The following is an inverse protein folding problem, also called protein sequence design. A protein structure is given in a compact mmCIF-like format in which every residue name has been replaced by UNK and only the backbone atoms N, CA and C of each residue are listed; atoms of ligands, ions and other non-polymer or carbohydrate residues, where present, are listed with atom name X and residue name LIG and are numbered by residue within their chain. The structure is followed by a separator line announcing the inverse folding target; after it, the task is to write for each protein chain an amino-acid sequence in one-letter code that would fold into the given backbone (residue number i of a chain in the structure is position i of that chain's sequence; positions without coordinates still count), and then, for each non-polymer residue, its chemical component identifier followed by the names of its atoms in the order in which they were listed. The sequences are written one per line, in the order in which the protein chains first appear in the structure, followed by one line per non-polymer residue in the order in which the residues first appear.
data_IF_193081996104
#
_entry.id   IF_193081996104
#
_cell.length_a   1.000
_cell.length_b   1.000
_cell.length_c   1.000
_cell.angle_alpha   90.00
_cell.angle_beta   90.00
_cell.angle_gamma   90.00
#
_symmetry.space_group_name_H-M   'P 1'
#
loop_
_entity.id
_entity.type
_entity.pdbx_description
1 polymer ?
#
# COMPACT_ATOMS: atom_id res chain seq x y z
N UNK A 1 -1.05 20.36 -10.14
CA UNK A 1 -2.69 19.54 -10.05
C UNK A 1 -3.35 18.79 -11.15
N UNK A 2 -3.28 20.09 -12.17
CA UNK A 2 -3.82 19.67 -13.66
C UNK A 2 -3.86 18.21 -14.35
N UNK A 3 -2.73 17.89 -13.99
CA UNK A 3 -2.38 16.58 -14.97
C UNK A 3 -3.45 15.57 -14.59
N UNK A 4 -3.54 15.28 -13.09
CA UNK A 4 -3.62 14.29 -12.48
C UNK A 4 -5.95 13.59 -12.91
N UNK A 5 -6.09 15.04 -13.18
CA UNK A 5 -7.73 14.44 -13.41
C UNK A 5 -7.45 14.61 -15.21
N UNK A 6 -7.03 15.01 -15.51
CA UNK A 6 -6.42 14.42 -17.06
C UNK A 6 -6.62 13.42 -17.54
N UNK A 7 -5.46 12.48 -16.56
CA UNK A 7 -5.34 10.84 -16.25
C UNK A 7 -6.86 10.48 -15.92
N UNK A 8 -7.34 10.67 -15.05
CA UNK A 8 -8.80 9.88 -14.20
C UNK A 8 -9.66 10.60 -15.61
N UNK A 9 -10.15 11.31 -16.21
CA UNK A 9 -10.88 11.48 -17.23
C UNK A 9 -10.47 10.39 -18.61
N UNK A 10 -9.23 10.74 -18.93
CA UNK A 10 -9.43 9.36 -19.61
C UNK A 10 -9.31 8.27 -19.65
N UNK A 11 -9.15 7.41 -18.26
CA UNK A 11 -9.65 6.61 -17.91
C UNK A 11 -11.05 6.49 -17.84
N UNK A 12 -12.42 7.39 -17.52
CA UNK A 12 -12.85 7.23 -17.26
C UNK A 12 -13.76 6.90 -18.86
N UNK A 13 -13.20 8.07 -19.79
CA UNK A 13 -13.98 7.64 -21.39
C UNK A 13 -13.59 6.57 -22.31
N UNK A 14 -12.75 5.79 -21.82
CA UNK A 14 -12.27 4.25 -22.56
C UNK A 14 -13.33 3.63 -22.28
N UNK A 15 -14.30 3.58 -20.69
CA UNK A 15 -15.04 2.47 -20.56
C UNK A 15 -16.44 2.94 -21.66
N UNK A 16 -16.54 4.07 -22.10
CA UNK A 16 -18.34 4.22 -22.73
C UNK A 16 -18.24 3.49 -24.08
N UNK A 17 -17.10 3.11 -25.26
CA UNK A 17 -17.37 2.86 -26.42
C UNK A 17 -16.96 1.29 -26.63
N UNK A 18 -17.41 0.35 -25.87
CA UNK A 18 -17.94 -1.18 -26.54
C UNK A 18 -19.05 -1.60 -26.44
N UNK A 19 -19.53 -2.42 -27.31
CA UNK A 19 -20.61 -2.81 -27.94
C UNK A 19 -21.99 -3.34 -26.36
N UNK A 20 -23.15 -3.31 -27.35
CA UNK A 20 -24.03 -3.49 -25.99
C UNK A 20 -24.23 -5.13 -25.95
N UNK A 21 -23.64 -5.99 -26.39
CA UNK A 21 -23.79 -7.17 -26.49
C UNK A 21 -22.91 -8.57 -25.89
N UNK A 22 -21.81 -8.08 -24.87
CA UNK A 22 -20.72 -8.76 -24.25
C UNK A 22 -19.83 -7.87 -23.52
N UNK A 23 -19.98 -6.67 -22.84
CA UNK A 23 -19.47 -5.96 -22.39
C UNK A 23 -19.37 -5.86 -21.05
N UNK A 24 -20.48 -6.89 -20.68
CA UNK A 24 -20.90 -6.97 -18.71
C UNK A 24 -20.46 -8.13 -17.97
N UNK A 25 -19.61 -9.03 -19.18
CA UNK A 25 -18.76 -10.10 -18.75
C UNK A 25 -17.31 -9.61 -18.14
N UNK A 26 -17.25 -9.10 -19.22
CA UNK A 26 -15.72 -8.02 -18.76
C UNK A 26 -15.41 -7.39 -18.10
N UNK A 27 -16.63 -6.42 -17.93
CA UNK A 27 -16.20 -5.42 -16.67
C UNK A 27 -16.23 -6.19 -15.46
N UNK A 28 -16.78 -7.69 -15.32
CA UNK A 28 -16.98 -8.31 -13.84
C UNK A 28 -15.46 -8.30 -13.58
N UNK A 29 -14.87 -9.32 -14.55
CA UNK A 29 -13.29 -9.82 -14.54
C UNK A 29 -12.95 -8.88 -14.53
N UNK A 30 -12.74 -7.61 -15.02
CA UNK A 30 -12.26 -6.34 -14.81
C UNK A 30 -11.63 -6.06 -13.15
N UNK A 31 -12.91 -5.73 -12.80
CA UNK A 31 -13.11 -5.32 -11.21
C UNK A 31 -12.46 -6.77 -10.48
N UNK A 32 -12.66 -7.98 -10.45
CA UNK A 32 -11.99 -8.85 -9.69
C UNK A 32 -10.80 -8.84 -9.72
N UNK A 33 -9.84 -8.12 -11.27
CA UNK A 33 -8.68 -8.35 -11.59
C UNK A 33 -7.81 -7.06 -10.50
N UNK A 34 -9.10 -5.97 -10.88
CA UNK A 34 -8.30 -5.19 -10.37
C UNK A 34 -8.28 -5.03 -8.51
N UNK A 35 -9.50 -5.90 -7.93
CA UNK A 35 -9.35 -6.07 -6.70
C UNK A 35 -8.18 -7.60 -5.93
N UNK A 36 -8.02 -7.98 -6.79
CA UNK A 36 -7.07 -9.17 -7.07
C UNK A 36 -5.41 -8.05 -6.79
N UNK A 37 -5.81 -7.57 -7.54
CA UNK A 37 -3.98 -6.76 -7.43
C UNK A 37 -3.89 -5.68 -6.53
N UNK A 38 -5.01 -5.09 -6.44
CA UNK A 38 -5.45 -3.81 -5.14
C UNK A 38 -4.72 -5.44 -3.56
N UNK A 39 -5.48 -6.21 -3.59
CA UNK A 39 -5.10 -7.23 -2.43
C UNK A 39 -3.52 -7.37 -2.44
N UNK A 40 -2.77 -8.21 -3.36
CA UNK A 40 -1.29 -8.08 -3.67
C UNK A 40 -0.77 -7.18 -3.02
N UNK A 41 -0.80 -5.85 -3.64
CA UNK A 41 -0.10 -4.72 -3.04
C UNK A 41 -0.38 -4.23 -1.66
N UNK A 42 -1.29 -4.76 -1.19
CA UNK A 42 -2.27 -4.60 0.55
C UNK A 42 -0.87 -5.60 1.04
N UNK A 43 -1.18 -6.65 0.49
CA UNK A 43 0.02 -7.96 0.95
C UNK A 43 1.43 -7.49 1.33
N UNK A 44 1.96 -6.66 0.09
CA UNK A 44 3.50 -6.46 -0.24
C UNK A 44 3.65 -5.56 1.23
N UNK A 45 2.50 -3.96 1.03
CA UNK A 45 2.96 -3.17 1.88
C UNK A 45 2.96 -3.77 3.58
N UNK A 46 2.01 -4.82 3.91
CA UNK A 46 1.96 -5.10 4.91
C UNK A 46 3.28 -6.16 5.27
N UNK A 47 3.80 -6.94 4.16
CA UNK A 47 5.21 -7.49 4.43
C UNK A 47 6.21 -6.45 4.49
N UNK A 48 6.56 -5.42 4.20
CA UNK A 48 7.46 -4.79 4.05
C UNK A 48 7.23 -3.58 5.35
N UNK A 49 6.32 -2.97 5.44
CA UNK A 49 6.17 -2.68 7.13
C UNK A 49 6.45 -3.34 7.88
N UNK A 50 6.31 -4.65 8.16
CA UNK A 50 6.57 -5.50 9.13
C UNK A 50 8.11 -5.95 9.78
N UNK A 51 8.57 -6.33 8.44
CA UNK A 51 10.35 -5.89 8.44
C UNK A 51 10.77 -4.83 8.46
N UNK A 52 10.65 -3.77 7.76
CA UNK A 52 11.10 -2.52 8.65
C UNK A 52 11.08 -2.04 10.17
N UNK A 53 9.55 -2.78 10.76
CA UNK A 53 9.75 -2.47 12.05
C UNK A 53 10.82 -3.76 13.05
N UNK A 54 11.21 -4.89 12.47
CA UNK A 54 11.72 -5.79 13.21
C UNK A 54 13.13 -4.89 12.82
N UNK A 55 13.69 -4.47 11.96
CA UNK A 55 14.70 -3.67 11.56
C UNK A 55 14.79 -2.70 12.63
N UNK A 56 13.93 -2.06 12.83
CA UNK A 56 13.77 -0.84 14.18
C UNK A 56 14.30 -1.19 15.32
N UNK A 57 13.47 -2.64 15.68
CA UNK A 57 13.44 -2.84 16.71
C UNK A 57 14.95 -3.23 17.12
N UNK A 58 15.64 -4.30 16.25
CA UNK A 58 17.07 -5.26 16.36
C UNK A 58 18.19 -3.44 16.56
N UNK A 59 17.81 -2.51 15.85
CA UNK A 59 18.63 -1.59 16.18
C UNK A 59 18.52 -1.06 17.65
N UNK A 60 17.38 -0.86 17.66
CA UNK A 60 17.05 0.00 19.54
C UNK A 60 16.98 -0.95 20.07
N UNK A 61 17.21 -2.39 20.16
CA UNK A 61 17.75 -3.30 20.66
C UNK A 61 19.28 -3.50 20.94
N UNK A 62 20.27 -3.04 20.21
CA UNK A 62 21.46 -3.07 20.27
C UNK A 62 21.80 -2.19 20.75
N UNK A 63 21.34 -0.75 20.30
CA UNK A 63 21.27 0.67 21.43
C UNK A 63 20.89 0.69 22.64
N UNK A 64 20.51 -0.13 23.06
CA UNK A 64 19.62 -0.28 24.04
C UNK A 64 21.22 -1.25 25.24
N UNK A 65 21.74 -2.33 24.47
CA UNK A 65 22.60 -2.80 24.98
C UNK A 65 23.98 -2.26 24.92
N UNK A 66 23.65 -1.53 24.09
CA UNK A 66 25.57 -0.69 24.08
C UNK A 66 25.76 0.22 25.30
N UNK A 67 24.27 1.20 25.65
CA UNK A 67 23.96 2.13 27.11
C UNK A 67 24.32 1.40 27.96
N UNK A 68 23.76 0.11 28.31
CA UNK A 68 24.02 -0.60 29.25
C UNK A 68 25.42 -1.02 29.91
N UNK A 69 25.90 -1.37 28.99
CA UNK A 69 27.81 -1.61 28.46
C UNK A 69 28.18 0.05 28.40
N UNK A 70 27.92 1.00 28.40
CA UNK A 70 28.48 2.17 28.55
C UNK A 70 29.67 2.78 27.44
N UNK A 71 29.06 1.74 26.54
CA UNK A 71 29.94 1.80 24.93
C UNK A 71 29.61 3.29 24.27
N UNK A 72 29.95 4.73 24.29
CA UNK A 72 28.92 5.53 23.83
C UNK A 72 29.84 5.85 22.70
N UNK A 73 30.71 4.94 22.31
CA UNK A 73 31.56 5.81 20.48
C UNK A 73 31.18 4.49 19.79
N UNK A 74 29.90 3.41 20.02
CA UNK A 74 29.35 2.55 18.93
C UNK A 74 28.08 3.30 19.16
N UNK A 75 27.62 3.98 20.30
CA UNK A 75 25.90 4.54 20.52
C UNK A 75 25.51 5.40 19.54
N UNK A 76 26.70 6.18 19.04
CA UNK A 76 26.56 7.68 17.79
C UNK A 76 25.68 6.61 16.61
N UNK A 77 26.51 5.78 15.74
CA UNK A 77 26.23 5.09 15.00
C UNK A 77 25.46 4.02 15.29
N UNK A 78 24.89 3.66 16.02
CA UNK A 78 23.43 2.95 16.26
C UNK A 78 21.80 4.06 16.35
N UNK A 79 22.48 5.58 16.70
CA UNK A 79 21.66 6.49 17.07
C UNK A 79 21.20 6.84 15.47
N UNK A 80 22.03 7.15 14.42
CA UNK A 80 21.82 7.62 13.39
C UNK A 80 21.33 6.16 12.72
N UNK A 81 21.43 4.87 12.98
CA UNK A 81 20.61 3.93 12.51
C UNK A 81 19.20 3.88 12.65
N UNK A 82 19.31 4.09 14.05
CA UNK A 82 17.96 4.03 14.42
C UNK A 82 17.17 5.04 13.95
N UNK A 83 17.81 6.52 13.89
CA UNK A 83 16.42 7.09 12.81
C UNK A 83 16.49 7.23 11.50
N UNK A 84 17.53 6.41 10.49
CA UNK A 84 16.65 6.08 9.51
C UNK A 84 16.15 5.04 9.34
N UNK A 85 16.14 3.95 10.48
CA UNK A 85 15.14 2.80 10.60
C UNK A 85 13.46 3.61 10.81
N UNK A 86 13.41 4.45 11.78
CA UNK A 86 12.49 5.13 12.16
C UNK A 86 12.19 6.01 10.99
N UNK A 87 12.68 6.42 10.30
CA UNK A 87 12.23 7.17 8.84
C UNK A 87 12.00 6.24 7.75
N UNK A 88 12.09 4.88 7.62
CA UNK A 88 11.90 4.17 6.43
C UNK A 88 10.33 3.38 7.06
N UNK A 89 10.57 3.14 8.57
CA UNK A 89 8.99 2.81 9.14
C UNK A 89 7.76 3.45 8.71
N UNK A 90 8.02 4.88 8.90
CA UNK A 90 7.35 5.58 8.86
C UNK A 90 6.96 6.13 7.11
N UNK A 91 7.77 5.50 6.13
CA UNK A 91 7.62 5.98 4.48
C UNK A 91 6.95 4.60 4.37
N UNK A 92 6.92 3.62 5.09
CA UNK A 92 6.49 2.27 4.58
C UNK A 92 5.01 2.07 5.27
N UNK A 93 4.98 3.00 6.00
CA UNK A 93 3.42 3.39 7.24
C UNK A 93 2.42 3.98 6.01
N UNK A 94 3.18 5.03 5.48
CA UNK A 94 2.48 5.65 4.74
C UNK A 94 1.99 5.09 2.94
N UNK A 95 3.05 4.15 2.57
CA UNK A 95 2.75 3.27 1.56
C UNK A 95 1.42 2.13 2.31
N UNK A 96 1.79 1.16 3.36
CA UNK A 96 0.51 0.47 3.89
C UNK A 96 -0.42 1.40 3.68
N UNK A 97 -0.64 2.34 4.18
CA UNK A 97 -2.36 3.54 4.20
C UNK A 97 -2.93 3.51 2.39
N UNK A 98 -1.66 4.02 1.68
CA UNK A 98 -2.27 4.08 0.76
C UNK A 98 -2.98 2.27 0.01
N UNK A 99 -2.25 2.01 0.46
CA UNK A 99 -2.37 0.41 -0.23
C UNK A 99 -3.26 -0.11 -0.15
N UNK A 100 -3.98 0.00 1.89
CA UNK A 100 -5.60 -0.18 2.18
C UNK A 100 -6.52 0.45 1.80
N UNK A 101 -6.23 1.51 1.44
CA UNK A 101 -7.33 2.63 0.80
C UNK A 101 -7.52 2.41 -0.69
N UNK A 102 -6.47 1.66 -1.89
CA UNK A 102 -6.73 1.49 -2.74
C UNK A 102 -7.98 0.03 -3.03
N UNK A 103 -7.33 -1.10 -1.25
CA UNK A 103 -8.33 -2.55 -1.42
C UNK A 103 -9.62 -2.12 -1.20
N UNK A 104 -9.84 -0.93 -0.19
CA UNK A 104 -10.81 -0.68 -0.12
C UNK A 104 -11.96 0.13 -1.01
N UNK A 105 -11.30 0.80 -2.07
CA UNK A 105 -11.92 1.11 -3.38
C UNK A 105 -12.32 0.68 -4.22
N UNK A 106 -11.21 -0.77 -4.30
CA UNK A 106 -11.85 -2.07 -5.26
C UNK A 106 -12.75 -2.90 -4.75
N UNK A 107 -12.91 -3.36 -3.51
CA UNK A 107 -13.56 -3.93 -2.70
C UNK A 107 -15.01 -3.69 -3.02
N UNK A 108 -14.97 -1.92 -2.62
CA UNK A 108 -16.35 -1.58 -3.00
C UNK A 108 -16.62 -1.06 -4.26
N UNK A 109 -16.22 -1.26 -5.11
CA UNK A 109 -16.41 -1.23 -6.25
C UNK A 109 -17.20 -2.00 -6.81
N UNK A 110 -16.25 -3.52 -6.50
CA UNK A 110 -16.84 -4.83 -7.03
C UNK A 110 -18.33 -5.37 -5.99
N UNK A 111 -18.09 -4.77 -4.88
CA UNK A 111 -19.48 -5.08 -4.42
C UNK A 111 -20.69 -3.97 -4.58
N UNK A 112 -20.22 -3.12 -5.02
CA UNK A 112 -21.80 -2.06 -5.63
C UNK A 112 -22.18 -2.97 -6.89
N UNK A 113 -20.68 -3.39 -7.78
CA UNK A 113 -21.88 -4.15 -9.19
C UNK A 113 -22.17 -5.13 -8.60
N UNK A 114 -21.75 -5.47 -7.70
CA UNK A 114 -22.68 -7.03 -7.86
C UNK A 114 -24.08 -6.80 -7.10
N UNK A 115 -24.44 -6.20 -6.61
CA UNK A 115 -25.57 -5.61 -5.73
C UNK A 115 -26.51 -4.85 -6.75
N UNK A 116 -25.86 -4.21 -7.63
CA UNK A 116 -26.45 -3.84 -8.93
C UNK A 116 -26.92 -4.93 -10.05
N UNK A 117 -26.31 -6.10 -10.15
CA UNK A 117 -27.36 -7.09 -10.84
C UNK A 117 -28.10 -8.23 -9.88
N UNK A 118 -28.48 -7.58 -8.85
CA UNK A 118 -29.34 -8.50 -7.96
C UNK A 118 -30.84 -7.55 -7.81
N UNK A 119 -30.51 -6.57 -8.42
CA UNK A 119 -31.99 -5.66 -8.32
C UNK A 119 -32.31 -5.51 -10.18
#
# INVERSE_FOLDING_TARGET
MLKFIQTLFAVLFLCTVALPGTAQAGEQEDLENNLHHATLRLIVAVKDLKAAERERDEIAGKLYYLQKKGKTAQMAEQEEALENAEAVVKQKTEAYATAKDLYKIAAAMLAKHLAAKEN
#
